data_IF_463071053353
#
_entry.id   IF_463071053353
#
_cell.length_a   1.000
_cell.length_b   1.000
_cell.length_c   1.000
_cell.angle_alpha   90.00
_cell.angle_beta   90.00
_cell.angle_gamma   90.00
#
_symmetry.space_group_name_H-M   'P 1'
#
loop_
_entity.id
_entity.type
_entity.pdbx_description
1 polymer ?
#
# COMPACT_ATOMS: atom_id res chain seq x y z
N UNK A 1 -66.10 3.89 -82.94
CA UNK A 1 -66.61 4.32 -81.58
C UNK A 1 -65.29 5.23 -80.89
N UNK A 2 -65.39 6.21 -80.93
CA UNK A 2 -64.74 7.26 -79.67
C UNK A 2 -63.40 7.96 -80.29
N UNK A 3 -63.63 9.12 -80.44
CA UNK A 3 -62.45 10.34 -80.13
C UNK A 3 -61.62 10.91 -79.61
N UNK A 4 -60.64 11.13 -79.60
CA UNK A 4 -60.59 12.46 -79.12
C UNK A 4 -59.92 12.74 -77.51
N UNK A 5 -58.48 13.32 -77.24
CA UNK A 5 -57.92 14.68 -77.52
C UNK A 5 -56.62 14.39 -77.03
N UNK A 6 -55.65 15.15 -77.95
CA UNK A 6 -55.01 16.45 -77.01
C UNK A 6 -53.76 16.34 -76.27
N UNK A 7 -52.44 16.60 -76.40
CA UNK A 7 -51.93 17.94 -75.75
C UNK A 7 -51.64 17.88 -74.54
N UNK A 8 -50.18 17.76 -73.86
CA UNK A 8 -50.07 18.65 -72.88
C UNK A 8 -48.24 18.00 -73.16
N UNK A 9 -47.42 19.56 -73.35
CA UNK A 9 -46.07 19.53 -73.71
C UNK A 9 -45.35 20.23 -71.87
N UNK A 10 -44.92 19.42 -71.17
CA UNK A 10 -44.45 19.66 -69.74
C UNK A 10 -43.01 20.33 -70.41
N UNK A 11 -42.37 21.00 -70.38
CA UNK A 11 -40.90 21.60 -70.06
C UNK A 11 -40.17 21.43 -68.87
N UNK A 12 -39.64 20.37 -68.88
CA UNK A 12 -39.02 20.43 -67.50
C UNK A 12 -37.79 21.62 -67.32
N UNK A 13 -37.78 22.68 -67.14
CA UNK A 13 -36.81 23.49 -66.54
C UNK A 13 -35.55 22.74 -65.67
N UNK A 14 -34.62 22.37 -66.27
CA UNK A 14 -33.56 22.46 -65.87
C UNK A 14 -32.74 23.31 -65.92
N UNK A 15 -32.57 23.77 -64.87
CA UNK A 15 -31.96 24.72 -64.20
C UNK A 15 -29.94 24.29 -64.24
N UNK A 16 -29.78 24.41 -65.59
CA UNK A 16 -27.93 24.51 -65.50
C UNK A 16 -27.03 24.92 -64.97
N UNK A 17 -26.91 24.29 -63.36
CA UNK A 17 -25.66 24.42 -62.57
C UNK A 17 -24.57 24.77 -63.44
N UNK A 18 -24.25 26.02 -64.27
CA UNK A 18 -22.97 26.03 -64.27
C UNK A 18 -22.20 26.19 -63.40
N UNK A 19 -21.36 25.04 -63.40
CA UNK A 19 -20.57 25.21 -62.73
C UNK A 19 -18.93 25.82 -63.41
N UNK A 20 -19.10 27.03 -62.57
CA UNK A 20 -17.73 28.11 -62.75
C UNK A 20 -16.27 27.08 -62.62
N UNK A 21 -15.96 26.50 -64.06
CA UNK A 21 -14.22 25.67 -63.90
C UNK A 21 -13.61 27.01 -63.91
N UNK A 22 -13.04 27.48 -62.77
CA UNK A 22 -12.23 28.23 -62.18
C UNK A 22 -10.97 28.31 -63.37
N UNK A 23 -10.14 29.25 -64.02
CA UNK A 23 -8.81 29.13 -64.89
C UNK A 23 -7.91 28.20 -63.94
N UNK A 24 -7.43 27.31 -64.74
CA UNK A 24 -6.64 26.46 -63.95
C UNK A 24 -5.53 26.69 -63.17
N UNK A 25 -4.93 28.11 -63.28
CA UNK A 25 -3.86 28.70 -62.72
C UNK A 25 -4.44 28.81 -61.40
N UNK A 26 -5.60 29.55 -61.37
CA UNK A 26 -6.24 29.80 -59.77
C UNK A 26 -6.51 28.41 -58.91
N UNK A 27 -6.99 27.53 -59.65
CA UNK A 27 -7.13 26.52 -58.45
C UNK A 27 -5.41 25.58 -57.96
N UNK A 28 -4.33 25.96 -58.75
CA UNK A 28 -3.28 25.12 -58.13
C UNK A 28 -2.78 26.35 -57.41
N UNK A 29 -3.06 27.51 -57.23
CA UNK A 29 -2.63 28.93 -56.44
C UNK A 29 -3.58 28.56 -54.92
N UNK A 30 -4.75 27.94 -55.21
CA UNK A 30 -5.40 27.91 -54.02
C UNK A 30 -5.28 26.63 -53.58
N UNK A 31 -4.75 25.57 -53.60
CA UNK A 31 -4.36 24.42 -53.51
C UNK A 31 -3.06 24.57 -52.71
N UNK A 32 -1.77 25.44 -53.09
CA UNK A 32 -0.34 25.56 -52.63
C UNK A 32 -0.66 26.41 -51.21
N UNK A 33 -1.78 27.72 -51.23
CA UNK A 33 -2.20 28.49 -50.29
C UNK A 33 -2.46 27.48 -49.23
N UNK A 34 -3.56 26.21 -49.95
CA UNK A 34 -3.98 25.44 -48.47
C UNK A 34 -3.29 24.77 -47.64
N UNK A 35 -1.50 24.27 -48.48
CA UNK A 35 -0.87 23.34 -48.55
C UNK A 35 -0.21 24.17 -47.02
N UNK A 36 0.44 25.25 -47.68
CA UNK A 36 1.19 25.94 -46.89
C UNK A 36 0.65 26.67 -45.57
N UNK A 37 -0.88 26.86 -45.43
CA UNK A 37 -1.86 26.82 -43.99
C UNK A 37 -1.68 25.87 -43.35
N UNK A 38 -1.59 24.98 -43.87
CA UNK A 38 -1.57 23.36 -43.58
C UNK A 38 -0.40 23.24 -42.26
N UNK A 39 1.02 23.34 -43.25
CA UNK A 39 2.21 23.64 -42.61
C UNK A 39 2.23 24.23 -41.54
N UNK A 40 1.76 25.46 -41.79
CA UNK A 40 2.25 26.70 -40.74
C UNK A 40 1.36 26.25 -39.56
N UNK A 41 0.08 25.30 -39.71
CA UNK A 41 -0.43 25.30 -38.29
C UNK A 41 -0.21 23.38 -37.39
N UNK A 42 0.62 23.08 -38.87
CA UNK A 42 1.25 22.28 -38.08
C UNK A 42 2.62 22.56 -37.30
N UNK A 43 3.44 23.37 -38.10
CA UNK A 43 4.71 24.23 -37.11
C UNK A 43 4.29 24.88 -35.87
N UNK A 44 3.07 25.42 -35.94
CA UNK A 44 2.39 25.94 -34.82
C UNK A 44 2.06 25.20 -33.51
N UNK A 45 1.34 23.82 -34.01
CA UNK A 45 1.12 22.93 -33.19
C UNK A 45 2.55 22.20 -32.28
N UNK A 46 3.39 21.62 -33.36
CA UNK A 46 4.62 21.54 -32.68
C UNK A 46 5.06 22.11 -31.31
N UNK A 47 5.24 23.47 -32.16
CA UNK A 47 5.99 24.20 -31.16
C UNK A 47 5.20 24.80 -30.09
N UNK A 48 4.09 24.59 -30.03
CA UNK A 48 3.39 24.62 -28.89
C UNK A 48 2.60 23.23 -28.09
N UNK A 49 2.97 21.89 -28.56
CA UNK A 49 3.04 20.78 -28.00
C UNK A 49 3.78 20.49 -26.88
N UNK A 50 4.95 21.45 -26.18
CA UNK A 50 5.33 20.77 -24.69
C UNK A 50 4.37 22.36 -24.14
N UNK A 51 3.93 23.31 -24.61
CA UNK A 51 3.21 24.00 -23.31
C UNK A 51 1.82 23.23 -23.18
N UNK A 52 1.48 22.74 -23.98
CA UNK A 52 0.03 21.49 -24.01
C UNK A 52 0.37 20.60 -22.86
N UNK A 53 1.98 20.13 -23.32
CA UNK A 53 1.72 18.85 -22.24
C UNK A 53 2.12 19.26 -20.64
N UNK A 54 2.40 20.35 -20.94
CA UNK A 54 2.93 20.62 -18.98
C UNK A 54 1.48 21.21 -18.97
N UNK A 55 0.85 21.86 -19.60
CA UNK A 55 -0.54 22.11 -18.69
C UNK A 55 -1.02 21.06 -18.34
N UNK A 56 -1.64 19.74 -19.41
CA UNK A 56 -1.94 18.12 -19.01
C UNK A 56 -1.36 17.66 -17.83
N UNK A 57 0.31 18.05 -17.68
CA UNK A 57 0.84 17.40 -16.31
C UNK A 57 0.06 18.14 -15.21
N UNK A 58 0.20 19.12 -14.94
CA UNK A 58 -0.09 20.46 -14.24
C UNK A 58 -1.81 19.83 -13.41
N UNK A 59 -2.86 20.03 -14.92
CA UNK A 59 -3.96 19.60 -14.18
C UNK A 59 -4.36 18.07 -14.22
N UNK A 60 -3.71 17.04 -14.11
CA UNK A 60 -3.47 15.94 -13.74
C UNK A 60 -2.72 15.75 -12.50
N UNK A 61 -1.92 16.23 -12.27
CA UNK A 61 -1.30 16.40 -10.88
C UNK A 61 -1.87 17.39 -9.78
N UNK A 62 -3.07 18.13 -10.07
CA UNK A 62 -3.67 19.19 -9.66
C UNK A 62 -4.50 17.87 -9.10
N UNK A 63 -5.45 17.19 -9.68
CA UNK A 63 -6.30 16.40 -9.55
C UNK A 63 -5.95 15.22 -8.66
N UNK A 64 -4.56 14.90 -8.41
CA UNK A 64 -4.07 13.98 -7.35
C UNK A 64 -3.56 14.43 -6.03
N UNK A 65 -3.87 15.63 -5.36
CA UNK A 65 -3.52 16.12 -4.53
C UNK A 65 -4.41 15.93 -3.66
N UNK A 66 -4.43 15.41 -2.30
CA UNK A 66 -4.76 15.08 -1.06
C UNK A 66 -5.54 16.26 -0.64
N UNK A 67 -6.23 17.24 -1.46
CA UNK A 67 -7.19 18.33 -0.70
C UNK A 67 -8.81 17.84 -0.63
N UNK A 68 -9.15 19.16 1.33
CA UNK A 68 -10.32 18.77 1.50
C UNK A 68 -11.73 18.78 0.11
N UNK A 69 -11.70 17.79 0.39
CA UNK A 69 -13.01 17.80 -0.26
C UNK A 69 -12.48 17.18 -2.13
N UNK A 70 -11.62 16.88 -2.15
CA UNK A 70 -10.98 16.37 -3.53
C UNK A 70 -11.66 15.17 -3.63
N UNK A 71 -11.90 14.34 -5.09
CA UNK A 71 -12.05 13.10 -5.24
C UNK A 71 -10.34 12.07 -4.32
N UNK A 72 -9.16 12.81 -4.83
CA UNK A 72 -8.10 11.88 -4.69
C UNK A 72 -8.09 12.00 -2.83
N UNK A 73 -8.61 12.88 -1.90
CA UNK A 73 -8.86 12.97 -0.74
C UNK A 73 -10.13 12.00 -0.47
N UNK A 74 -11.22 11.71 -1.21
CA UNK A 74 -12.31 10.66 -0.75
C UNK A 74 -11.81 9.24 -1.17
N UNK A 75 -11.07 8.76 -2.14
CA UNK A 75 -10.33 7.71 -2.63
C UNK A 75 -9.42 7.40 -1.55
N UNK A 76 -8.27 8.58 -1.24
CA UNK A 76 -7.23 8.49 -0.20
C UNK A 76 -8.29 7.85 1.24
N UNK A 77 -8.94 8.60 1.62
CA UNK A 77 -10.05 8.28 2.65
C UNK A 77 -10.46 6.59 3.05
N UNK A 78 -11.08 6.22 2.07
CA UNK A 78 -12.02 4.98 0.77
C UNK A 78 -11.23 4.08 -0.16
N UNK A 79 -9.86 3.45 0.26
CA UNK A 79 -9.70 2.55 -0.95
C UNK A 79 -10.33 1.98 -1.61
N UNK A 80 -10.31 1.69 -3.14
CA UNK A 80 -12.01 0.44 -3.48
C UNK A 80 -10.95 -0.57 -3.01
N UNK A 81 -9.79 -0.77 -3.00
CA UNK A 81 -8.98 -2.10 -2.92
C UNK A 81 -9.16 -2.52 -1.49
N UNK A 82 -9.91 -3.79 -2.16
CA UNK A 82 -10.09 -4.65 -0.60
C UNK A 82 -8.19 -5.58 -0.60
N UNK A 83 -7.82 -5.65 0.48
CA UNK A 83 -6.72 -6.59 0.85
C UNK A 83 -6.83 -8.11 1.05
N UNK A 84 -6.85 -9.45 0.94
CA UNK A 84 -6.88 -10.13 1.22
C UNK A 84 -5.66 -10.67 1.56
N UNK A 85 -5.37 -11.35 3.04
CA UNK A 85 -3.93 -11.60 3.76
C UNK A 85 -4.43 -12.93 4.50
N UNK A 86 -3.43 -14.13 3.65
CA UNK A 86 -3.32 -15.74 4.22
C UNK A 86 -2.24 -15.89 4.88
N UNK A 87 -2.98 -16.14 6.08
CA UNK A 87 -2.01 -16.69 7.18
C UNK A 87 -1.65 -17.62 7.34
N UNK A 88 -0.47 -18.13 7.33
CA UNK A 88 -0.09 -19.77 6.96
C UNK A 88 0.78 -20.26 8.32
N UNK A 89 0.68 -20.82 9.47
CA UNK A 89 1.67 -21.21 10.28
C UNK A 89 2.18 -22.68 10.57
N UNK A 90 3.14 -22.29 11.30
CA UNK A 90 4.61 -23.48 11.06
C UNK A 90 3.89 -24.26 12.44
N UNK A 91 3.47 -25.75 12.04
CA UNK A 91 3.13 -26.48 13.07
C UNK A 91 4.34 -27.66 12.87
N UNK A 92 5.05 -27.06 14.26
CA UNK A 92 6.31 -28.16 14.96
C UNK A 92 5.93 -29.73 15.16
N UNK A 93 6.14 -31.20 14.34
CA UNK A 93 6.15 -31.95 14.22
C UNK A 93 6.61 -32.98 15.62
N UNK A 94 8.11 -32.24 15.71
CA UNK A 94 9.06 -32.60 16.52
C UNK A 94 9.36 -32.15 18.19
N UNK A 95 8.30 -31.39 18.19
CA UNK A 95 8.05 -30.56 19.44
C UNK A 95 8.71 -31.02 20.75
N UNK A 96 8.24 -32.76 20.94
CA UNK A 96 8.67 -33.40 22.30
C UNK A 96 9.99 -33.77 22.11
N UNK A 97 11.05 -33.75 21.04
CA UNK A 97 12.47 -34.50 20.96
C UNK A 97 13.22 -32.92 21.66
N UNK A 98 12.07 -31.89 20.99
CA UNK A 98 13.36 -30.38 21.15
C UNK A 98 13.20 -30.25 22.77
N UNK A 99 12.37 -31.03 23.23
CA UNK A 99 11.96 -30.71 24.85
C UNK A 99 12.44 -31.04 25.64
N UNK A 100 12.87 -32.31 25.15
CA UNK A 100 13.41 -33.84 26.11
C UNK A 100 15.46 -33.84 25.55
N UNK A 101 15.51 -32.96 23.94
CA UNK A 101 16.90 -33.74 24.17
C UNK A 101 17.52 -31.95 23.62
N UNK A 102 18.43 -31.77 24.25
CA UNK A 102 19.36 -30.36 24.07
C UNK A 102 20.09 -30.47 22.51
N UNK A 103 20.65 -31.94 22.54
CA UNK A 103 21.13 -32.06 21.39
C UNK A 103 20.78 -32.59 20.04
N UNK A 104 19.16 -31.96 20.11
CA UNK A 104 18.59 -32.30 18.53
C UNK A 104 18.15 -30.80 18.14
N UNK A 105 18.81 -30.23 17.71
CA UNK A 105 18.61 -28.81 17.59
C UNK A 105 17.73 -28.14 15.88
N UNK A 106 17.32 -29.03 15.03
CA UNK A 106 16.95 -29.03 14.04
C UNK A 106 15.09 -29.22 14.19
N UNK A 107 14.86 -28.22 14.17
CA UNK A 107 13.46 -27.83 14.09
C UNK A 107 12.59 -28.39 12.87
N UNK A 108 11.36 -29.46 13.03
CA UNK A 108 10.72 -29.95 11.69
C UNK A 108 9.14 -29.75 11.73
N UNK A 109 9.12 -28.64 10.52
CA UNK A 109 7.67 -27.96 10.56
C UNK A 109 7.23 -28.77 9.47
N UNK A 110 5.41 -28.82 9.59
CA UNK A 110 4.68 -28.45 8.46
C UNK A 110 3.52 -27.51 8.46
N UNK A 111 3.49 -26.63 7.66
CA UNK A 111 2.66 -25.74 7.13
C UNK A 111 1.43 -26.11 6.94
N UNK A 112 0.59 -25.07 7.82
CA UNK A 112 -0.87 -25.24 7.54
C UNK A 112 -1.79 -24.76 5.97
N UNK A 113 -2.90 -25.23 6.19
CA UNK A 113 -3.67 -24.84 5.01
C UNK A 113 -3.47 -22.83 5.10
N UNK A 114 -3.93 -22.20 4.37
CA UNK A 114 -3.67 -20.57 4.15
C UNK A 114 -4.84 -20.33 5.19
N UNK A 115 -5.31 -19.46 5.83
CA UNK A 115 -6.61 -18.62 7.21
C UNK A 115 -6.47 -17.27 6.05
N UNK A 116 -7.32 -17.30 5.42
CA UNK A 116 -7.79 -16.12 4.17
C UNK A 116 -8.67 -15.27 5.59
N UNK A 117 -7.71 -13.62 5.59
CA UNK A 117 -8.72 -12.70 6.47
C UNK A 117 -8.79 -11.55 5.23
N UNK A 118 -9.73 -11.21 4.85
CA UNK A 118 -10.12 -9.63 4.56
C UNK A 118 -9.60 -8.54 5.56
N UNK A 119 -8.85 -7.59 4.98
CA UNK A 119 -8.43 -6.33 5.93
C UNK A 119 -8.66 -5.36 5.48
N UNK A 120 -9.21 -5.03 6.22
CA UNK A 120 -10.33 -3.23 5.76
C UNK A 120 -9.48 -2.65 6.07
N UNK A 121 -8.44 -0.87 5.81
CA UNK A 121 -7.68 -0.19 6.70
C UNK A 121 -8.79 1.00 6.22
N UNK A 122 -9.54 1.57 7.63
CA UNK A 122 -9.86 2.62 8.00
C UNK A 122 -9.14 3.95 8.41
N UNK A 123 -8.92 4.78 7.86
CA UNK A 123 -8.63 6.04 8.45
C UNK A 123 -9.47 7.23 9.29
N UNK A 124 -8.99 7.41 10.48
CA UNK A 124 -10.22 7.91 11.11
C UNK A 124 -9.47 9.05 11.33
N UNK A 125 -9.77 10.19 12.51
CA UNK A 125 -9.56 11.61 12.86
C UNK A 125 -8.51 11.99 12.14
N UNK A 126 -9.15 12.54 11.13
CA UNK A 126 -8.43 12.91 9.64
C UNK A 126 -8.12 14.63 10.26
N UNK A 127 -7.48 15.38 10.48
CA UNK A 127 -7.08 16.28 10.70
C UNK A 127 -5.92 16.82 9.44
N UNK A 128 -6.18 18.26 9.09
CA UNK A 128 -5.48 19.02 8.30
C UNK A 128 -4.94 20.06 9.20
N UNK A 129 -3.22 20.24 9.01
CA UNK A 129 -2.55 20.79 9.60
C UNK A 129 -1.87 21.58 8.94
N UNK A 130 -1.00 22.50 9.38
CA UNK A 130 -0.37 23.87 9.48
C UNK A 130 -0.92 24.11 7.17
N UNK A 131 -1.74 25.23 7.66
CA UNK A 131 -2.45 25.82 6.61
C UNK A 131 -2.91 24.84 5.35
N UNK A 132 -3.47 23.64 5.98
CA UNK A 132 -3.96 22.37 5.23
C UNK A 132 -2.58 21.90 3.96
N UNK A 133 -1.54 22.13 4.77
CA UNK A 133 -0.20 21.34 3.91
C UNK A 133 -0.04 19.94 4.46
N UNK A 134 -0.43 19.47 5.62
CA UNK A 134 -0.13 18.57 6.57
C UNK A 134 -1.09 17.52 6.61
N UNK A 135 -1.00 16.49 6.60
CA UNK A 135 -2.55 15.74 7.35
C UNK A 135 -2.46 14.93 8.02
N UNK A 136 -3.13 14.88 9.62
CA UNK A 136 -2.68 13.87 10.87
C UNK A 136 -3.86 13.23 10.74
N UNK A 137 -3.68 11.64 10.91
CA UNK A 137 -4.71 10.73 10.78
C UNK A 137 -4.47 9.54 11.98
N UNK A 138 -5.36 8.90 11.99
CA UNK A 138 -4.82 7.76 12.68
C UNK A 138 -5.80 6.91 11.72
N UNK A 139 -4.93 5.37 11.40
CA UNK A 139 -5.31 3.99 11.08
C UNK A 139 -6.13 2.94 11.74
N UNK A 140 -7.07 2.24 11.13
CA UNK A 140 -8.01 0.88 11.92
C UNK A 140 -7.44 0.03 10.86
N UNK A 141 -7.13 -1.11 11.69
CA UNK A 141 -7.11 -2.16 10.53
C UNK A 141 -8.39 -3.25 11.50
N UNK A 142 -8.98 -3.79 10.44
CA UNK A 142 -10.26 -4.83 10.91
C UNK A 142 -9.82 -6.20 9.90
N UNK A 143 -10.31 -7.44 10.40
CA UNK A 143 -9.66 -8.61 9.97
C UNK A 143 -10.78 -9.14 10.44
N UNK A 144 -11.47 -9.72 9.40
CA UNK A 144 -12.76 -10.71 8.90
C UNK A 144 -12.05 -11.87 8.20
N UNK A 145 -12.83 -12.72 8.57
CA UNK A 145 -12.23 -13.99 7.94
C UNK A 145 -13.74 -13.53 6.10
N UNK A 146 -12.20 -14.40 5.27
CA UNK A 146 -12.61 -14.11 4.04
C UNK A 146 -12.63 -15.64 3.54
N UNK A 147 -14.09 -15.70 2.85
CA UNK A 147 -14.71 -16.98 2.49
C UNK A 147 -15.00 -18.09 3.47
N UNK A 148 -15.30 -18.90 3.27
CA UNK A 148 -16.25 -20.20 3.83
C UNK A 148 -15.06 -21.14 4.84
N UNK A 149 -15.03 -21.38 6.28
CA UNK A 149 -13.74 -21.36 6.65
C UNK A 149 -14.57 -23.67 6.88
N UNK A 150 -13.97 -24.28 6.65
CA UNK A 150 -14.04 -25.25 6.78
C UNK A 150 -13.60 -25.78 7.92
N UNK A 151 -14.69 -26.76 8.58
CA UNK A 151 -14.96 -27.07 10.01
C UNK A 151 -12.76 -27.91 10.23
N UNK A 152 -12.67 -28.46 9.37
CA UNK A 152 -11.33 -29.41 9.15
C UNK A 152 -10.26 -28.20 9.24
N UNK A 153 -10.06 -27.06 8.58
CA UNK A 153 -9.29 -25.86 9.25
C UNK A 153 -9.29 -25.36 10.20
N UNK A 154 -10.71 -25.18 10.83
CA UNK A 154 -10.94 -24.33 12.36
C UNK A 154 -10.06 -25.65 13.18
N UNK A 155 -10.96 -26.75 13.03
CA UNK A 155 -10.03 -28.04 14.34
C UNK A 155 -8.89 -28.07 13.82
N UNK A 156 -7.89 -27.91 12.92
CA UNK A 156 -6.48 -28.08 12.66
C UNK A 156 -5.98 -27.44 13.64
N UNK A 157 -5.37 -28.71 14.46
CA UNK A 157 -4.45 -28.42 15.62
C UNK A 157 -3.14 -28.62 15.78
N UNK A 158 -2.20 -28.42 16.18
CA UNK A 158 -0.70 -28.63 16.02
C UNK A 158 0.23 -27.89 16.97
N UNK A 159 1.14 -28.65 17.13
CA UNK A 159 2.26 -27.85 18.37
C UNK A 159 3.39 -26.63 17.67
N UNK A 160 2.48 -25.43 18.47
CA UNK A 160 3.09 -24.05 17.65
C UNK A 160 4.03 -23.55 18.89
N UNK A 161 4.93 -22.18 18.79
CA UNK A 161 5.39 -21.66 19.97
C UNK A 161 4.46 -20.67 20.71
N UNK A 162 4.97 -20.94 22.33
CA UNK A 162 4.23 -20.37 23.20
C UNK A 162 4.83 -18.82 23.04
N UNK A 163 4.25 -18.16 22.15
CA UNK A 163 4.88 -16.42 21.90
C UNK A 163 5.50 -15.77 23.42
N UNK A 164 4.20 -15.69 23.92
CA UNK A 164 3.70 -14.67 25.45
C UNK A 164 5.37 -15.91 26.15
N UNK A 165 5.54 -17.19 26.12
CA UNK A 165 6.72 -17.79 27.15
C UNK A 165 7.64 -17.24 26.70
N UNK A 166 7.88 -17.19 25.21
CA UNK A 166 9.27 -16.72 24.70
C UNK A 166 9.79 -15.25 24.69
N UNK A 167 8.24 -14.39 24.90
CA UNK A 167 8.67 -13.11 25.09
C UNK A 167 9.14 -12.47 26.29
N UNK A 168 8.20 -13.77 27.35
CA UNK A 168 8.93 -13.35 28.43
C UNK A 168 10.27 -13.63 29.04
N UNK A 169 10.49 -15.34 28.44
CA UNK A 169 12.23 -15.69 28.61
C UNK A 169 13.34 -14.85 27.96
N UNK A 170 12.91 -13.66 27.31
CA UNK A 170 14.03 -13.45 26.41
C UNK A 170 13.84 -11.69 26.99
N UNK A 171 14.89 -11.31 26.88
CA UNK A 171 14.89 -9.63 27.42
C UNK A 171 14.15 -8.81 26.80
N UNK A 172 12.91 -9.30 26.70
CA UNK A 172 11.93 -8.22 25.81
C UNK A 172 11.68 -6.79 26.76
N UNK A 173 12.21 -6.84 28.10
CA UNK A 173 11.32 -6.07 28.99
C UNK A 173 12.77 -5.41 29.52
N UNK A 174 12.88 -4.37 29.61
CA UNK A 174 13.84 -3.09 30.46
C UNK A 174 14.17 -3.95 31.76
N UNK A 175 13.44 -4.56 32.28
CA UNK A 175 13.22 -5.64 33.59
C UNK A 175 12.89 -6.72 33.34
N UNK A 176 13.43 -7.75 33.02
CA UNK A 176 13.39 -9.13 33.43
C UNK A 176 12.82 -9.54 34.80
N UNK A 177 11.42 -9.88 34.95
CA UNK A 177 10.98 -9.60 36.30
C UNK A 177 11.33 -11.27 36.41
N UNK A 178 11.94 -11.78 37.58
CA UNK A 178 11.85 -13.12 37.99
C UNK A 178 10.95 -13.86 37.86
N UNK A 179 9.96 -13.51 38.25
CA UNK A 179 8.60 -14.02 38.37
C UNK A 179 8.13 -14.26 37.03
N UNK A 180 8.13 -13.96 35.87
CA UNK A 180 7.81 -13.91 34.68
C UNK A 180 8.53 -15.27 33.94
N UNK A 181 9.95 -15.33 34.42
CA UNK A 181 10.30 -16.74 33.97
C UNK A 181 10.01 -17.82 34.66
N UNK A 182 9.30 -17.51 35.87
CA UNK A 182 8.72 -18.87 36.71
C UNK A 182 7.36 -19.27 36.00
N UNK A 183 6.77 -17.98 36.21
CA UNK A 183 5.78 -18.15 35.57
C UNK A 183 5.28 -18.55 34.12
N UNK A 184 6.37 -18.42 33.28
CA UNK A 184 7.10 -18.85 31.86
C UNK A 184 7.03 -20.42 32.00
N UNK A 185 7.39 -20.83 32.67
CA UNK A 185 7.36 -22.55 33.07
C UNK A 185 8.32 -22.91 31.94
N UNK A 186 8.79 -24.45 32.05
CA UNK A 186 10.12 -25.03 31.13
C UNK A 186 9.17 -25.24 29.60
N UNK A 187 7.98 -25.28 29.46
CA UNK A 187 7.18 -25.82 28.24
C UNK A 187 7.39 -24.14 27.14
N UNK A 188 7.90 -24.47 26.19
CA UNK A 188 8.25 -23.05 25.18
C UNK A 188 7.40 -23.26 24.07
N UNK A 189 6.69 -24.75 23.93
CA UNK A 189 5.17 -25.45 22.76
C UNK A 189 3.90 -25.23 23.40
N UNK A 190 2.72 -24.61 22.61
CA UNK A 190 1.38 -24.91 22.97
C UNK A 190 0.75 -25.43 21.81
N UNK A 191 0.56 -27.26 22.45
CA UNK A 191 -0.48 -27.49 21.27
C UNK A 191 -1.91 -26.90 21.48
N UNK A 192 -2.56 -26.62 20.44
CA UNK A 192 -4.10 -26.03 20.57
C UNK A 192 -4.08 -25.86 19.16
N UNK A 193 -5.60 -25.54 18.84
CA UNK A 193 -5.73 -25.05 17.57
C UNK A 193 -5.16 -24.19 16.80
N UNK A 194 -4.19 -23.90 15.81
CA UNK A 194 -4.26 -23.26 14.60
C UNK A 194 -4.89 -21.79 14.80
N UNK A 195 -5.85 -21.60 14.38
CA UNK A 195 -6.40 -20.48 14.02
C UNK A 195 -6.53 -20.06 15.44
N UNK A 196 -6.42 -20.50 17.03
CA UNK A 196 -6.14 -19.35 18.05
C UNK A 196 -5.34 -18.78 18.22
N UNK A 197 -4.27 -19.01 17.74
CA UNK A 197 -2.88 -18.38 17.38
C UNK A 197 -2.95 -17.06 16.69
N UNK A 198 -3.96 -17.22 16.10
CA UNK A 198 -4.46 -15.74 15.22
C UNK A 198 -5.09 -15.07 16.01
N UNK A 199 -6.44 -15.64 16.16
CA UNK A 199 -7.57 -15.12 16.80
C UNK A 199 -7.77 -15.06 18.31
N UNK A 200 -6.96 -15.74 18.82
CA UNK A 200 -6.85 -15.53 20.49
C UNK A 200 -6.86 -16.61 20.94
N UNK A 201 -6.30 -17.20 22.16
CA UNK A 201 -6.11 -17.86 23.09
C UNK A 201 -6.14 -17.62 24.60
N UNK A 202 -6.65 -17.79 25.89
CA UNK A 202 -6.23 -17.57 26.92
C UNK A 202 -5.37 -18.62 27.52
N UNK A 203 -4.41 -18.60 27.87
CA UNK A 203 -3.11 -19.76 28.48
C UNK A 203 -3.31 -19.79 30.02
N UNK A 204 -2.84 -20.00 30.71
CA UNK A 204 -2.88 -20.13 32.32
C UNK A 204 -1.49 -18.63 32.34
N UNK A 205 -0.68 -18.78 31.58
CA UNK A 205 0.27 -17.61 31.68
C UNK A 205 -0.18 -16.26 31.27
N UNK A 206 -1.10 -16.18 30.19
CA UNK A 206 -2.03 -15.16 30.03
C UNK A 206 -2.83 -14.59 31.01
N UNK A 207 -3.45 -15.32 31.75
CA UNK A 207 -4.35 -15.40 32.99
C UNK A 207 -3.81 -14.67 34.13
N UNK A 208 -2.68 -15.30 33.96
CA UNK A 208 -1.86 -14.53 35.32
C UNK A 208 -1.62 -13.02 35.27
N UNK A 209 -1.33 -12.76 33.86
CA UNK A 209 -0.73 -11.65 33.49
C UNK A 209 -1.40 -10.60 33.11
N UNK A 210 -2.51 -10.50 32.39
CA UNK A 210 -3.47 -10.16 31.44
C UNK A 210 -3.79 -8.37 31.98
N UNK A 211 -4.27 -8.50 33.50
CA UNK A 211 -4.24 -7.45 34.09
C UNK A 211 -2.62 -6.42 34.17
N UNK A 212 -1.52 -7.30 34.20
CA UNK A 212 -0.69 -5.79 33.83
C UNK A 212 -0.59 -5.77 32.11
N UNK A 213 -0.75 -6.01 31.34
CA UNK A 213 -0.82 -6.00 30.20
C UNK A 213 -1.43 -4.78 29.62
N UNK A 214 -0.62 -4.12 29.05
CA UNK A 214 -0.88 -3.17 27.94
C UNK A 214 -1.60 -3.55 26.64
N UNK A 215 -2.08 -2.15 26.30
CA UNK A 215 -2.54 -2.22 24.89
C UNK A 215 -4.09 -2.32 24.53
N UNK A 216 -4.54 -2.86 23.74
CA UNK A 216 -5.81 -2.49 23.36
C UNK A 216 -6.07 -4.42 23.34
N UNK A 217 -7.61 -4.91 23.35
CA UNK A 217 -7.78 -6.25 23.28
C UNK A 217 -7.11 -7.24 24.43
N UNK A 218 -7.39 -6.99 25.30
CA UNK A 218 -6.85 -7.71 26.12
C UNK A 218 -7.62 -9.01 27.28
N UNK A 219 -8.60 -9.36 26.81
CA UNK A 219 -9.18 -10.88 27.21
C UNK A 219 -8.75 -11.64 26.62
N UNK A 220 -8.29 -11.95 25.88
CA UNK A 220 -6.67 -12.99 24.69
C UNK A 220 -5.82 -12.74 24.34
N UNK A 221 -5.01 -13.45 23.78
CA UNK A 221 -3.80 -13.26 23.00
C UNK A 221 -4.18 -14.24 22.05
N UNK A 222 -3.56 -13.25 20.70
CA UNK A 222 -3.77 -13.87 19.38
C UNK A 222 -2.73 -12.53 18.43
N UNK A 223 -2.22 -13.20 17.45
CA UNK A 223 -1.66 -12.01 16.76
C UNK A 223 -2.53 -11.26 15.94
N UNK A 224 -3.55 -11.36 15.28
CA UNK A 224 -4.67 -11.01 14.47
C UNK A 224 -5.68 -10.29 15.89
N UNK A 225 -5.89 -10.95 16.80
CA UNK A 225 -6.77 -10.37 17.76
C UNK A 225 -6.32 -9.38 18.73
N UNK A 226 -5.17 -9.12 18.62
CA UNK A 226 -4.40 -8.28 19.37
C UNK A 226 -4.78 -6.36 18.70
N UNK A 227 -4.41 -6.35 17.36
CA UNK A 227 -4.41 -5.77 16.37
C UNK A 227 -6.02 -4.95 15.87
N UNK A 228 -6.96 -6.27 15.99
CA UNK A 228 -7.81 -5.87 14.95
C UNK A 228 -9.11 -5.01 15.97
N UNK A 229 -9.20 -4.14 14.82
CA UNK A 229 -10.66 -2.93 15.46
C UNK A 229 -9.92 -1.74 16.16
N UNK A 230 -8.24 -1.74 16.36
CA UNK A 230 -7.17 -1.04 16.93
C UNK A 230 -6.81 0.46 15.97
N UNK A 231 -6.73 1.35 16.84
CA UNK A 231 -6.88 2.40 16.26
C UNK A 231 -5.38 2.95 17.00
N UNK A 232 -3.91 1.86 16.71
CA UNK A 232 -2.69 2.08 17.11
C UNK A 232 -1.92 2.68 16.56
N UNK A 233 -1.99 3.34 15.03
CA UNK A 233 -0.69 3.83 14.02
C UNK A 233 -1.38 5.30 13.97
N UNK A 234 -0.44 5.94 14.14
CA UNK A 234 -1.00 7.87 13.93
C UNK A 234 -0.05 7.90 13.06
N UNK A 235 -0.19 8.76 11.74
CA UNK A 235 0.78 9.21 10.87
C UNK A 235 0.43 10.80 10.75
N UNK A 236 1.56 11.42 10.55
CA UNK A 236 1.19 12.92 10.18
C UNK A 236 1.94 12.81 8.67
N UNK A 237 1.10 13.22 7.31
CA UNK A 237 2.19 13.24 5.87
C UNK A 237 2.25 14.80 5.59
N UNK A 238 3.03 14.73 4.94
CA UNK A 238 2.53 16.06 3.47
C UNK A 238 1.62 15.59 2.35
N UNK A 239 0.92 16.50 2.24
CA UNK A 239 -0.54 16.10 1.52
C UNK A 239 -0.49 16.56 -0.10
N UNK A 240 0.72 17.03 -0.59
CA UNK A 240 0.82 17.06 -1.79
C UNK A 240 0.32 18.73 -2.45
N UNK A 241 -0.45 19.27 -1.83
CA UNK A 241 -0.70 20.72 -2.24
C UNK A 241 -0.27 21.76 -2.65
N UNK A 242 1.49 21.90 -2.26
CA UNK A 242 1.87 23.23 -2.24
C UNK A 242 2.98 22.15 -3.08
N UNK A 243 3.33 21.15 -3.06
CA UNK A 243 4.23 20.63 -3.87
C UNK A 243 3.88 18.84 -4.25
N UNK A 244 3.23 18.93 -5.37
CA UNK A 244 3.32 17.21 -5.22
C UNK A 244 4.26 16.17 -5.52
N UNK A 245 5.47 16.60 -5.29
CA UNK A 245 6.82 15.79 -5.03
C UNK A 245 6.94 15.19 -3.70
N UNK A 246 6.32 15.87 -2.62
CA UNK A 246 6.34 15.33 -1.28
C UNK A 246 5.33 15.08 -1.36
N UNK A 247 4.35 14.54 -2.06
CA UNK A 247 2.84 14.19 -1.53
C UNK A 247 3.36 12.82 -1.09
N UNK A 248 2.70 12.39 0.21
CA UNK A 248 2.65 10.72 1.11
C UNK A 248 3.53 11.05 1.71
N UNK A 249 4.61 11.87 1.39
CA UNK A 249 6.14 11.65 2.63
C UNK A 249 5.75 12.01 4.15
N UNK A 250 5.89 10.85 4.92
CA UNK A 250 5.64 11.18 6.36
C UNK A 250 6.71 12.14 7.15
N UNK A 251 5.98 12.76 8.41
CA UNK A 251 6.22 13.47 8.69
C UNK A 251 6.50 12.89 10.46
N UNK A 252 6.00 12.11 10.63
CA UNK A 252 5.73 11.76 12.05
C UNK A 252 4.72 10.47 12.04
N UNK A 253 5.07 9.37 12.92
CA UNK A 253 4.63 8.67 13.11
C UNK A 253 4.41 8.23 14.60
N UNK A 254 3.43 7.95 15.24
CA UNK A 254 3.59 7.26 16.64
C UNK A 254 2.23 6.36 16.68
N UNK A 255 2.69 5.80 17.98
CA UNK A 255 1.73 4.54 18.96
C UNK A 255 1.59 4.92 19.64
N UNK A 256 0.87 3.99 21.17
CA UNK A 256 1.02 4.41 22.41
C UNK A 256 2.36 4.14 22.74
N UNK A 257 3.03 3.45 22.53
CA UNK A 257 4.66 2.59 22.38
C UNK A 257 5.71 3.26 22.12
N UNK A 258 5.67 3.56 20.53
CA UNK A 258 6.95 4.22 19.58
C UNK A 258 6.18 5.19 19.16
N UNK A 259 7.52 6.31 19.34
CA UNK A 259 7.39 7.69 18.18
C UNK A 259 8.65 7.61 17.25
N UNK A 260 8.66 8.03 16.46
CA UNK A 260 9.13 7.92 14.86
C UNK A 260 8.72 9.15 14.19
N UNK A 261 9.96 9.96 14.27
CA UNK A 261 9.79 10.89 13.61
C UNK A 261 11.05 10.97 12.44
N UNK A 262 10.58 11.96 10.80
CA UNK A 262 11.93 11.23 10.13
C UNK A 262 12.83 12.44 10.48
N UNK A 263 12.23 13.71 11.17
CA UNK A 263 13.80 14.40 11.60
C UNK A 263 14.57 14.44 12.31
N UNK A 264 14.53 12.87 12.79
CA UNK A 264 15.30 12.50 13.94
C UNK A 264 17.19 12.53 12.89
N UNK A 265 18.46 12.76 13.60
CA UNK A 265 19.60 12.57 12.93
C UNK A 265 19.38 11.76 11.93
N UNK A 266 19.26 10.31 12.86
CA UNK A 266 19.28 9.10 11.70
C UNK A 266 18.38 8.88 10.56
N UNK A 267 17.98 10.01 9.92
CA UNK A 267 17.00 9.19 8.74
C UNK A 267 17.15 10.53 7.82
N UNK A 268 18.22 11.21 7.28
CA UNK A 268 18.17 12.12 5.91
C UNK A 268 17.49 11.83 5.05
N UNK A 269 16.53 10.85 4.69
CA UNK A 269 15.91 10.61 3.33
C UNK A 269 13.98 10.63 3.45
N UNK A 270 13.77 10.70 1.72
CA UNK A 270 12.28 10.92 1.72
C UNK A 270 11.82 9.26 2.32
N UNK A 271 10.96 9.66 3.82
CA UNK A 271 10.33 8.49 3.75
C UNK A 271 8.94 8.34 3.79
N UNK A 272 7.86 7.49 3.01
CA UNK A 272 6.42 7.31 2.64
C UNK A 272 6.00 6.45 3.73
N UNK A 273 4.52 6.97 3.72
CA UNK A 273 3.49 5.95 4.62
C UNK A 273 3.47 4.36 3.52
N UNK A 274 3.91 3.73 2.75
CA UNK A 274 3.61 3.01 1.93
C UNK A 274 2.03 2.66 1.24
N UNK A 275 1.35 3.77 1.31
CA UNK A 275 -0.18 3.72 1.07
C UNK A 275 -0.07 5.06 -0.12
N UNK A 276 0.35 6.22 0.24
CA UNK A 276 0.45 7.20 -0.55
C UNK A 276 1.75 7.34 -1.53
N UNK A 277 2.22 7.38 -2.51
CA UNK A 277 2.99 7.72 -3.22
C UNK A 277 3.14 9.49 -3.96
N UNK A 278 3.81 10.09 -4.46
CA UNK A 278 4.20 10.96 -5.21
C UNK A 278 3.88 10.93 -6.92
N UNK A 279 3.45 11.38 -7.32
CA UNK A 279 3.76 11.02 -8.93
C UNK A 279 4.85 10.44 -9.35
N UNK A 280 5.11 9.27 -9.80
CA UNK A 280 6.86 8.63 -9.93
C UNK A 280 7.21 9.33 -11.64
N UNK A 281 6.57 9.13 -12.59
CA UNK A 281 6.48 9.70 -13.87
C UNK A 281 6.66 8.16 -14.57
N UNK A 282 7.02 8.56 -16.26
CA UNK A 282 7.31 7.40 -16.70
C UNK A 282 8.67 7.97 -17.48
N UNK A 283 9.55 7.45 -17.31
CA UNK A 283 10.56 5.86 -16.74
C UNK A 283 10.13 6.75 -15.16
N UNK A 284 10.38 5.86 -14.13
CA UNK A 284 10.22 6.21 -12.94
C UNK A 284 11.31 7.39 -12.83
N UNK A 285 10.95 8.47 -12.27
CA UNK A 285 12.05 9.63 -11.71
C UNK A 285 13.05 9.20 -9.92
N UNK A 286 11.92 8.16 -9.12
CA UNK A 286 12.25 7.50 -8.19
C UNK A 286 12.90 5.85 -8.69
N UNK A 287 13.78 5.43 -8.46
CA UNK A 287 14.69 4.15 -8.39
C UNK A 287 14.54 3.61 -7.36
N UNK A 288 14.51 4.37 -5.85
CA UNK A 288 14.29 4.12 -4.62
C UNK A 288 13.39 4.44 -3.94
N UNK A 289 12.64 4.31 -3.41
CA UNK A 289 11.50 4.45 -2.20
C UNK A 289 11.84 3.78 -1.15
N UNK A 290 11.79 4.55 0.18
CA UNK A 290 11.69 4.35 1.01
C UNK A 290 10.37 4.48 2.14
N UNK A 291 9.92 3.04 2.16
CA UNK A 291 8.30 3.12 2.78
C UNK A 291 8.34 2.94 4.61
N UNK A 292 7.67 3.79 5.19
CA UNK A 292 7.88 3.32 6.88
C UNK A 292 7.09 1.95 6.76
N UNK A 293 7.50 0.85 7.09
CA UNK A 293 6.21 -0.13 7.84
C UNK A 293 5.90 -0.62 9.34
N UNK A 294 4.89 0.23 9.90
CA UNK A 294 4.92 -0.08 11.30
C UNK A 294 4.97 -1.64 11.88
N UNK A 295 4.71 -2.53 10.96
CA UNK A 295 4.92 -3.62 11.57
C UNK A 295 6.37 -4.44 11.56
N UNK A 296 7.30 -3.16 10.97
CA UNK A 296 8.60 -3.89 11.05
C UNK A 296 9.39 -2.24 12.18
N UNK A 297 9.01 -1.30 12.22
CA UNK A 297 9.34 -0.56 13.13
C UNK A 297 9.91 0.33 12.64
N UNK A 298 10.81 0.42 11.35
CA UNK A 298 11.22 1.12 10.54
C UNK A 298 10.90 1.27 9.03
N UNK A 299 11.87 2.18 8.41
CA UNK A 299 11.72 2.41 6.85
C UNK A 299 12.12 1.10 6.06
N UNK A 300 11.65 0.67 5.36
CA UNK A 300 12.13 -0.47 4.12
C UNK A 300 12.30 0.24 2.98
N UNK A 301 13.52 -0.27 2.64
CA UNK A 301 13.54 0.02 0.73
C UNK A 301 12.89 -0.72 -0.19
N UNK A 302 12.37 -0.02 -1.11
CA UNK A 302 11.92 -0.24 -2.57
C UNK A 302 12.46 -0.30 -3.66
N UNK A 303 13.06 -1.18 -4.40
CA UNK A 303 13.67 -0.78 -5.63
C UNK A 303 13.24 -0.78 -6.80
N UNK A 304 13.01 0.13 -7.83
CA UNK A 304 12.74 -0.18 -9.34
C UNK A 304 13.19 -1.57 -10.07
N UNK A 305 12.19 -2.00 -10.16
CA UNK A 305 12.47 -3.74 -10.68
C UNK A 305 12.22 -3.34 -12.14
N UNK A 306 11.23 -3.09 -12.93
CA UNK A 306 10.82 -2.99 -13.90
C UNK A 306 9.52 -2.43 -14.45
N UNK A 307 8.96 -2.09 -15.56
CA UNK A 307 7.30 -1.75 -15.67
C UNK A 307 6.76 -2.64 -16.22
N UNK A 308 5.69 -2.85 -15.74
CA UNK A 308 4.29 -4.02 -16.10
C UNK A 308 3.30 -3.45 -16.30
N UNK A 309 2.49 -3.96 -17.97
CA UNK A 309 1.42 -3.93 -18.34
C UNK A 309 0.18 -4.47 -17.51
N UNK A 310 -0.39 -3.24 -16.84
CA UNK A 310 -1.55 -3.73 -16.26
C UNK A 310 -3.23 -3.15 -16.88
N UNK A 311 -3.93 -3.93 -16.45
CA UNK A 311 -5.55 -3.32 -17.55
C UNK A 311 -5.44 -2.47 -18.80
N UNK A 312 -4.74 -3.36 -19.73
CA UNK A 312 -4.80 -3.19 -21.20
C UNK A 312 -3.61 -1.68 -21.55
N UNK A 313 -4.14 -0.54 -20.95
CA UNK A 313 -3.28 0.77 -21.47
C UNK A 313 -2.67 1.18 -20.08
N UNK A 314 -2.26 0.73 -19.12
CA UNK A 314 -1.82 1.08 -17.68
C UNK A 314 -0.33 0.34 -17.16
N UNK A 315 0.61 1.45 -17.68
CA UNK A 315 1.93 0.68 -17.36
C UNK A 315 1.81 0.88 -15.56
N UNK A 316 2.52 -0.08 -15.41
CA UNK A 316 2.49 0.05 -13.60
C UNK A 316 4.00 -0.12 -13.28
N UNK A 317 5.18 0.59 -12.14
CA UNK A 317 5.86 0.36 -11.54
C UNK A 317 5.95 -0.90 -10.96
N UNK A 318 7.19 -1.71 -11.09
CA UNK A 318 6.86 -2.66 -10.11
C UNK A 318 8.26 -2.53 -9.30
N UNK A 319 8.32 -2.03 -7.93
CA UNK A 319 9.10 -2.22 -7.11
C UNK A 319 9.21 -3.58 -6.14
N UNK A 320 10.46 -3.53 -5.38
CA UNK A 320 10.40 -5.08 -5.07
C UNK A 320 11.67 -4.78 -3.55
N UNK A 321 11.36 -5.00 -2.86
CA UNK A 321 11.37 -5.12 -0.98
C UNK A 321 12.59 -5.86 -1.26
N UNK A 322 13.69 -4.88 -0.72
CA UNK A 322 15.03 -5.71 0.17
C UNK A 322 15.10 -4.95 1.49
N UNK A 323 15.49 -6.18 2.16
CA UNK A 323 15.94 -5.78 3.78
C UNK A 323 17.03 -5.55 3.85
N UNK A 324 17.32 -4.52 4.65
CA UNK A 324 19.01 -3.76 4.55
C UNK A 324 19.10 -3.59 6.46
N UNK A 325 20.12 -3.66 6.36
CA UNK A 325 20.70 -3.22 8.05
C UNK A 325 21.04 -2.09 7.64
N UNK A 326 20.11 -1.32 8.53
CA UNK A 326 20.38 0.01 8.88
C UNK A 326 20.90 0.39 9.66
N UNK A 327 21.28 0.05 10.76
CA UNK A 327 22.74 0.09 11.79
C UNK A 327 23.75 0.06 11.25
N UNK A 328 24.04 -0.62 10.17
CA UNK A 328 25.40 -0.28 9.49
C UNK A 328 24.82 0.69 8.06
N UNK A 329 23.91 1.54 8.11
CA UNK A 329 23.66 2.23 6.83
C UNK A 329 23.71 3.98 7.30
N UNK A 330 24.88 4.20 7.49
CA UNK A 330 24.76 5.65 7.73
C UNK A 330 23.84 6.39 6.69
N UNK A 331 23.80 6.20 5.51
CA UNK A 331 23.17 6.68 5.29
C UNK A 331 21.97 5.92 3.85
N UNK A 332 20.90 6.11 3.75
CA UNK A 332 19.75 5.33 3.17
C UNK A 332 19.80 5.01 1.66
N UNK A 333 20.65 6.54 1.39
CA UNK A 333 20.93 6.39 0.14
C UNK A 333 22.42 5.48 -0.74
N UNK A 334 22.88 4.76 -0.11
CA UNK A 334 24.18 4.39 -0.45
C UNK A 334 23.98 2.41 -0.13
N UNK A 335 24.90 1.97 -0.99
CA UNK A 335 25.43 0.22 -0.58
C UNK A 335 25.33 -0.01 0.36
N UNK A 336 24.05 -0.21 0.74
CA UNK A 336 23.73 -1.38 2.12
C UNK A 336 23.61 -2.68 1.96
N UNK A 337 24.40 -3.06 2.70
CA UNK A 337 24.22 -4.48 2.87
C UNK A 337 22.94 -5.12 3.46
N UNK A 338 22.76 -6.56 2.09
CA UNK A 338 21.42 -7.03 2.48
C UNK A 338 20.82 -8.01 3.75
N UNK A 339 20.39 -8.19 4.17
CA UNK A 339 20.16 -9.27 5.22
C UNK A 339 18.71 -9.52 5.21
N UNK A 340 18.88 -10.90 5.79
CA UNK A 340 17.69 -12.05 5.33
C UNK A 340 17.08 -12.29 7.15
N UNK A 341 16.99 -11.18 7.61
CA UNK A 341 16.28 -11.14 8.66
C UNK A 341 16.35 -9.78 9.74
N UNK A 342 15.37 -9.21 10.15
CA UNK A 342 15.10 -8.14 10.79
C UNK A 342 14.92 -8.51 12.61
N UNK A 343 15.67 -7.79 13.04
CA UNK A 343 15.36 -7.38 14.68
C UNK A 343 14.28 -6.70 15.33
N UNK A 344 12.82 -6.68 15.54
CA UNK A 344 11.86 -5.95 15.43
C UNK A 344 11.47 -6.02 17.37
N UNK A 345 12.64 -6.47 18.35
CA UNK A 345 12.20 -6.76 19.22
C UNK A 345 12.15 -5.44 19.94
N UNK A 346 12.58 -4.33 19.90
CA UNK A 346 11.87 -2.87 20.33
C UNK A 346 10.64 -2.53 20.50
N UNK A 347 9.95 -3.06 18.97
CA UNK A 347 8.80 -2.91 18.39
C UNK A 347 7.86 -3.21 19.81
N UNK A 348 8.20 -5.14 19.52
CA UNK A 348 7.02 -5.87 20.27
C UNK A 348 7.43 -5.77 21.67
N UNK A 349 8.15 -5.11 22.58
CA UNK A 349 8.40 -5.01 23.89
C UNK A 349 7.34 -4.04 24.60
N UNK A 350 6.97 -2.98 23.60
CA UNK A 350 5.73 -2.40 23.75
C UNK A 350 4.44 -2.54 24.11
N UNK A 351 4.42 -4.25 23.73
CA UNK A 351 2.85 -4.22 24.31
C UNK A 351 2.77 -5.08 25.19
N UNK A 352 3.98 -5.75 26.37
CA UNK A 352 4.03 -6.17 27.39
C UNK A 352 4.26 -5.41 28.67
N UNK A 353 4.37 -4.46 28.65
CA UNK A 353 4.57 -3.60 30.30
C UNK A 353 3.90 -2.35 30.06
#
# INVERSE_FOLDING_TARGET
MEQLSSVSTAQTNQTKKTIQIWPFPVRLICEIFILILFFITLIIFVLKWPDIENKIHTAILAKTRLAPMSEANTSWMNPPATTIRNYRLFNITNYMDIMTDMNNPLMEFQETEPFPYKVVVKKNNVQWLNNNTQIHYSVERLFTRHGEYKQILIDQEGAFIDILRVMFRTKFSRVADPVFYILGGNNAFNYSKAIDKLEGYISPLFAAISSRMQGPNRDKYGFIYRTNGTNGYNYTIHNGINNSTIKGQMIDFATEYTTFKTTSEDWQTDIFDGLTFPPLGNPPNRKIINVFQPDFCRPIQLRYNRTVSAFGFNQLHEYVLKLVDVEKCPEMNEHCPEVDKLDITKCLSGWLI
#
